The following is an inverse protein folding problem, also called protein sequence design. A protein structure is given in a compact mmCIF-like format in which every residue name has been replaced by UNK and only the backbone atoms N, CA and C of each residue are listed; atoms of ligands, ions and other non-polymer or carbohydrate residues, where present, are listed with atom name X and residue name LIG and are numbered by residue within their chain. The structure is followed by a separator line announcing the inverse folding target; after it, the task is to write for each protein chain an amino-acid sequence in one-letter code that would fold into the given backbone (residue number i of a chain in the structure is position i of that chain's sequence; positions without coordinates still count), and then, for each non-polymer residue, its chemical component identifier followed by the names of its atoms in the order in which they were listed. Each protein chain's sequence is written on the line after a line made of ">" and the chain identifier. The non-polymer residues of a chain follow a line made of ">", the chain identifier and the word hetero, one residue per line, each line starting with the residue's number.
data_IF_906248040991
#
_entry.id   IF_906248040991
#
_cell.length_a   1.000
_cell.length_b   1.000
_cell.length_c   1.000
_cell.angle_alpha   90.00
_cell.angle_beta   90.00
_cell.angle_gamma   90.00
#
_symmetry.space_group_name_H-M   'P 1'
#
loop_
_entity.id
_entity.type
_entity.pdbx_description
1 polymer ?
#
# COMPACT_ATOMS: atom_id res chain seq x y z
N UNK A 1 -24.16 -4.57 -15.22
CA UNK A 1 -23.93 -5.64 -14.63
C UNK A 1 -22.44 -5.35 -14.95
N UNK A 2 -21.85 -6.19 -13.33
CA UNK A 2 -20.20 -6.02 -13.46
C UNK A 2 -19.77 -6.76 -14.33
N UNK A 3 -18.59 -6.09 -14.89
CA UNK A 3 -18.18 -6.70 -16.54
C UNK A 3 -16.98 -7.75 -15.51
N UNK A 4 -16.85 -9.11 -15.75
CA UNK A 4 -15.84 -9.99 -15.31
C UNK A 4 -14.99 -9.76 -15.53
N UNK A 5 -13.33 -10.13 -14.45
CA UNK A 5 -11.97 -9.46 -14.60
C UNK A 5 -11.51 -9.96 -16.04
N UNK A 6 -11.97 -11.65 -16.73
CA UNK A 6 -11.82 -11.94 -17.96
C UNK A 6 -11.94 -10.87 -19.07
N UNK A 7 -13.31 -10.57 -18.84
CA UNK A 7 -14.01 -9.51 -20.58
C UNK A 7 -12.88 -8.51 -20.00
N UNK A 8 -12.80 -7.63 -18.74
CA UNK A 8 -12.70 -6.36 -18.48
C UNK A 8 -10.86 -6.60 -19.26
N UNK A 9 -9.97 -7.85 -18.93
CA UNK A 9 -8.76 -7.68 -18.91
C UNK A 9 -8.68 -7.96 -20.63
N UNK A 10 -9.35 -8.40 -21.13
CA UNK A 10 -9.48 -8.74 -22.85
C UNK A 10 -9.80 -7.36 -23.76
N UNK A 11 -10.60 -6.52 -22.76
CA UNK A 11 -11.27 -5.37 -23.53
C UNK A 11 -9.74 -3.79 -24.33
N UNK A 12 -10.01 -3.70 -25.14
CA UNK A 12 -9.44 -3.20 -25.72
C UNK A 12 -9.98 -1.67 -26.15
N UNK A 13 -11.43 -1.83 -25.36
CA UNK A 13 -11.82 -0.66 -25.05
C UNK A 13 -11.83 0.19 -23.85
N UNK A 14 -10.58 1.14 -23.75
CA UNK A 14 -10.61 2.07 -22.79
C UNK A 14 -11.26 2.66 -21.91
N UNK A 15 -12.57 3.03 -22.19
CA UNK A 15 -13.98 2.84 -21.56
C UNK A 15 -14.49 2.28 -20.17
N UNK A 16 -14.37 0.93 -21.02
CA UNK A 16 -14.58 -0.40 -19.88
C UNK A 16 -13.48 -0.50 -18.58
N UNK A 17 -12.45 0.36 -18.80
CA UNK A 17 -11.46 -0.03 -17.74
C UNK A 17 -11.77 1.61 -16.95
N UNK A 18 -12.36 2.46 -17.48
CA UNK A 18 -12.33 4.01 -16.93
C UNK A 18 -13.94 3.86 -16.09
N UNK A 19 -15.07 3.00 -16.63
CA UNK A 19 -15.83 2.71 -16.50
C UNK A 19 -15.78 1.39 -14.66
N UNK A 20 -15.03 0.56 -14.94
CA UNK A 20 -14.58 -0.31 -14.12
C UNK A 20 -14.19 0.53 -12.64
N UNK A 21 -13.01 0.97 -13.11
CA UNK A 21 -12.67 2.51 -11.97
C UNK A 21 -13.40 3.33 -11.37
N UNK A 22 -14.33 4.14 -11.73
CA UNK A 22 -15.30 4.58 -11.70
C UNK A 22 -16.18 3.81 -10.40
N UNK A 23 -16.51 2.72 -10.03
CA UNK A 23 -17.00 2.04 -9.52
C UNK A 23 -16.01 1.82 -7.74
N UNK A 24 -14.98 2.04 -8.15
CA UNK A 24 -14.04 2.36 -6.83
C UNK A 24 -14.64 3.97 -6.04
N UNK A 25 -14.89 4.83 -6.90
CA UNK A 25 -15.24 6.11 -6.08
C UNK A 25 -17.07 5.95 -5.63
N UNK A 26 -17.77 5.00 -5.99
CA UNK A 26 -19.23 4.60 -5.73
C UNK A 26 -18.95 3.41 -4.62
N UNK A 27 -17.92 3.62 -4.01
CA UNK A 27 -17.80 2.24 -3.04
C UNK A 27 -18.31 3.20 -1.35
N UNK A 28 -19.30 2.41 -0.53
CA UNK A 28 -19.70 3.24 0.35
C UNK A 28 -18.78 3.78 1.03
N UNK A 29 -18.00 3.05 1.50
CA UNK A 29 -16.63 2.81 2.50
C UNK A 29 -15.82 3.86 2.12
N UNK A 30 -15.27 4.08 0.43
CA UNK A 30 -14.00 5.08 -0.04
C UNK A 30 -15.07 6.27 -0.25
N UNK A 31 -16.67 6.10 -0.14
CA UNK A 31 -17.38 7.36 -0.34
C UNK A 31 -17.40 8.12 1.40
N UNK A 32 -17.50 7.22 2.62
CA UNK A 32 -16.87 8.10 3.70
C UNK A 32 -15.51 8.70 3.90
N UNK A 33 -14.61 8.32 3.51
CA UNK A 33 -13.45 8.80 3.64
C UNK A 33 -12.80 9.71 2.17
N UNK A 34 -13.66 9.64 1.61
CA UNK A 34 -13.76 10.71 0.02
C UNK A 34 -12.88 11.64 0.07
N UNK A 35 -12.47 12.76 0.80
CA UNK A 35 -11.60 13.66 0.67
C UNK A 35 -9.68 13.66 1.18
N UNK A 36 -10.11 11.95 2.18
CA UNK A 36 -8.48 11.19 2.60
C UNK A 36 -8.23 10.70 1.28
N UNK A 37 -9.13 9.93 0.42
CA UNK A 37 -8.92 8.75 -0.70
C UNK A 37 -8.35 10.14 -1.65
N UNK A 38 -9.06 10.86 -2.35
CA UNK A 38 -8.24 11.90 -3.07
C UNK A 38 -7.63 12.31 -2.53
N UNK A 39 -7.08 12.75 -1.72
CA UNK A 39 -6.16 13.59 -1.07
C UNK A 39 -4.46 12.83 -1.55
N UNK A 40 -4.74 11.36 -0.69
CA UNK A 40 -3.74 10.09 -1.28
C UNK A 40 -3.84 9.72 -2.54
N UNK A 41 -4.67 10.23 -3.62
CA UNK A 41 -4.39 9.78 -4.84
C UNK A 41 -3.63 11.13 -5.81
N UNK A 42 -3.69 12.24 -4.87
CA UNK A 42 -2.95 13.26 -5.82
C UNK A 42 -1.65 13.48 -4.94
N UNK A 43 -1.11 12.49 -4.04
CA UNK A 43 0.18 12.70 -3.19
C UNK A 43 1.52 11.93 -4.22
N UNK A 44 2.12 13.28 -5.31
CA UNK A 44 3.37 12.90 -6.10
C UNK A 44 4.56 13.17 -5.37
N UNK A 45 5.82 13.26 -5.77
CA UNK A 45 6.90 13.41 -5.82
C UNK A 45 7.31 15.02 -5.16
N UNK A 46 6.52 15.91 -6.04
CA UNK A 46 6.85 17.44 -5.88
C UNK A 46 5.96 17.69 -4.94
N UNK A 47 4.85 17.16 -4.59
CA UNK A 47 3.91 17.44 -3.11
C UNK A 47 4.65 16.89 -1.94
N UNK A 48 6.00 15.88 -2.06
CA UNK A 48 6.43 15.67 -0.96
C UNK A 48 7.69 16.75 -0.48
N UNK A 49 8.53 16.79 -1.69
CA UNK A 49 9.76 17.57 -1.61
C UNK A 49 9.00 18.57 -1.30
N UNK A 50 8.71 19.38 -1.00
CA UNK A 50 7.94 20.84 -0.54
C UNK A 50 7.82 20.74 0.95
N UNK A 51 7.14 20.14 1.20
CA UNK A 51 6.92 19.49 2.53
C UNK A 51 8.11 20.13 3.79
N UNK A 52 7.83 20.87 5.10
CA UNK A 52 8.73 21.27 6.02
C UNK A 52 8.77 19.66 6.93
N UNK A 53 9.66 20.09 7.79
CA UNK A 53 9.84 18.90 9.18
C UNK A 53 8.27 18.86 9.60
N UNK A 54 7.59 19.86 10.20
CA UNK A 54 6.23 19.38 10.43
C UNK A 54 5.16 19.17 9.13
N UNK A 55 5.33 19.57 8.00
CA UNK A 55 4.20 19.55 7.65
C UNK A 55 4.68 17.46 7.33
N UNK A 56 6.18 17.42 7.10
CA UNK A 56 6.08 15.84 6.77
C UNK A 56 6.00 14.81 7.81
N UNK A 57 5.98 14.96 9.23
CA UNK A 57 4.85 14.86 10.13
C UNK A 57 3.41 14.46 9.88
N UNK A 58 3.06 15.82 9.67
CA UNK A 58 1.86 16.14 9.70
C UNK A 58 1.15 15.09 8.13
N UNK A 59 1.80 15.41 7.32
CA UNK A 59 1.58 13.96 6.11
C UNK A 59 1.65 12.78 6.76
N UNK A 60 2.44 11.79 7.50
CA UNK A 60 2.56 11.10 7.85
C UNK A 60 1.42 10.67 9.00
N UNK A 61 0.53 11.46 9.92
CA UNK A 61 -0.29 11.04 10.66
C UNK A 61 -1.45 11.06 9.79
N UNK A 62 -1.41 11.62 8.67
CA UNK A 62 -2.60 11.29 7.68
C UNK A 62 -2.59 10.07 7.00
N UNK A 63 -1.23 9.62 6.51
CA UNK A 63 -1.29 8.35 5.72
C UNK A 63 -1.04 7.52 6.80
N UNK A 64 -0.69 7.55 8.17
CA UNK A 64 -1.50 6.47 9.03
C UNK A 64 -3.53 6.10 9.25
N UNK A 65 -3.92 7.43 9.45
CA UNK A 65 -4.90 7.31 9.25
C UNK A 65 -5.60 6.95 8.08
N UNK A 66 -5.21 6.69 7.09
CA UNK A 66 -6.06 6.45 5.57
C UNK A 66 -5.20 4.81 5.75
N UNK A 67 -3.90 4.55 5.97
CA UNK A 67 -3.73 3.29 5.74
C UNK A 67 -4.23 2.18 6.91
N UNK A 68 -3.98 2.60 8.19
CA UNK A 68 -4.79 1.89 8.94
C UNK A 68 -5.76 1.92 9.28
N UNK A 69 -6.97 0.94 9.81
CA UNK A 69 -8.32 0.93 10.48
C UNK A 69 -8.46 0.52 12.05
N UNK A 70 -8.94 1.58 12.17
CA UNK A 70 -9.23 1.83 14.09
C UNK A 70 -8.61 0.86 14.85
N UNK A 71 -8.98 -0.15 14.98
CA UNK A 71 -8.18 -1.83 15.74
C UNK A 71 -6.52 -1.82 15.94
N UNK A 72 -6.32 -0.84 14.70
CA UNK A 72 -4.75 -0.72 14.90
C UNK A 72 -4.15 0.68 14.41
N UNK A 73 -5.01 1.49 14.38
CA UNK A 73 -4.48 2.99 14.41
C UNK A 73 -3.84 3.62 15.52
N UNK A 74 -4.71 3.81 16.61
CA UNK A 74 -3.97 4.06 18.18
C UNK A 74 -2.83 3.72 18.26
N UNK A 75 -2.18 2.29 18.04
CA UNK A 75 -1.10 1.50 18.92
C UNK A 75 0.03 2.09 17.26
N UNK A 76 -0.33 2.41 16.08
CA UNK A 76 0.61 2.66 15.18
C UNK A 76 1.01 4.51 15.45
N UNK A 77 0.06 5.13 15.81
CA UNK A 77 0.32 6.72 16.04
C UNK A 77 1.17 6.71 16.68
N UNK A 78 0.91 6.22 18.23
CA UNK A 78 1.91 5.78 19.51
C UNK A 78 3.18 5.82 19.27
N UNK A 79 3.32 4.92 18.01
CA UNK A 79 5.03 4.62 17.51
C UNK A 79 5.10 5.63 16.76
N UNK A 80 4.02 5.93 15.53
CA UNK A 80 4.88 7.56 14.92
C UNK A 80 5.61 8.80 15.96
N UNK A 81 4.63 8.86 16.95
CA UNK A 81 4.61 10.07 18.03
C UNK A 81 6.55 9.67 19.06
N UNK A 82 6.71 8.60 18.75
CA UNK A 82 8.07 7.56 19.24
C UNK A 82 9.46 8.50 18.52
N UNK A 83 9.06 8.69 17.07
CA UNK A 83 10.33 9.23 16.36
C UNK A 83 10.62 10.74 16.37
N UNK A 84 11.53 10.95 16.13
CA UNK A 84 11.65 12.77 16.17
C UNK A 84 11.47 12.96 14.69
N UNK A 85 11.02 14.17 14.65
CA UNK A 85 11.12 15.00 13.62
C UNK A 85 12.20 15.07 12.36
N UNK A 86 13.15 15.02 13.41
CA UNK A 86 14.44 15.49 12.26
C UNK A 86 15.28 13.59 12.02
N UNK A 87 14.88 13.23 12.46
CA UNK A 87 14.63 11.62 11.58
C UNK A 87 13.77 11.02 10.95
N UNK A 88 12.15 11.53 11.01
CA UNK A 88 11.69 11.80 9.98
C UNK A 88 12.11 12.49 8.21
N UNK A 89 12.41 13.98 8.81
CA UNK A 89 12.57 14.46 7.91
C UNK A 89 14.14 13.76 7.19
N UNK A 90 14.92 13.12 8.04
CA UNK A 90 15.87 12.51 7.27
C UNK A 90 15.86 11.47 6.37
N UNK A 91 14.77 10.62 6.74
CA UNK A 91 14.36 9.50 6.13
C UNK A 91 13.22 10.12 4.42
N UNK A 92 12.71 11.35 4.75
CA UNK A 92 12.10 11.70 3.53
C UNK A 92 13.53 12.66 2.87
N UNK A 93 14.94 12.92 3.10
CA UNK A 93 15.94 12.99 2.58
C UNK A 93 16.22 11.93 1.52
N UNK A 94 16.40 10.92 2.58
CA UNK A 94 16.73 9.45 1.98
C UNK A 94 16.07 9.04 0.66
N UNK A 95 14.40 9.39 0.72
CA UNK A 95 13.78 8.66 -0.66
C UNK A 95 13.48 9.77 -1.16
N UNK A 96 14.12 11.00 -1.41
CA UNK A 96 13.90 12.33 -2.65
C UNK A 96 15.37 11.84 -3.49
N UNK A 97 16.40 11.61 -2.16
CA UNK A 97 17.50 10.84 -3.28
C UNK A 97 17.55 10.07 -4.00
N UNK A 98 16.65 8.90 -4.05
CA UNK A 98 16.42 7.89 -4.56
C UNK A 98 16.66 8.22 -6.57
N UNK A 99 17.17 7.19 -6.82
CA UNK A 99 17.34 7.23 -8.49
C UNK A 99 16.86 6.35 -9.00
N UNK A 100 16.61 6.11 -10.38
CA UNK A 100 16.24 5.12 -11.58
C UNK A 100 16.91 3.89 -11.14
N UNK A 101 17.97 3.97 -10.72
CA UNK A 101 18.51 2.45 -10.58
C UNK A 101 18.40 1.70 -8.85
N UNK A 102 17.89 2.61 -8.48
CA UNK A 102 17.50 2.49 -6.74
C UNK A 102 16.21 2.31 -6.66
N UNK A 103 14.98 2.82 -7.31
CA UNK A 103 13.88 2.40 -7.74
C UNK A 103 13.64 0.91 -8.40
N UNK A 104 14.38 -0.04 -9.30
CA UNK A 104 14.35 -1.26 -9.50
C UNK A 104 14.42 -1.75 -8.33
N UNK A 105 15.10 -1.45 -7.26
CA UNK A 105 15.58 -2.61 -5.99
C UNK A 105 14.00 -1.70 -4.88
N UNK A 106 12.99 -2.61 -5.26
CA UNK A 106 11.76 -2.62 -4.53
C UNK A 106 12.05 -2.76 -2.80
N UNK A 107 13.36 -3.28 -2.65
CA UNK A 107 13.40 -3.74 -1.11
C UNK A 107 14.30 -2.56 -0.83
N UNK A 108 15.29 -2.19 -1.52
CA UNK A 108 15.84 -1.02 -1.43
C UNK A 108 15.00 -0.17 -0.99
N UNK A 109 13.82 0.81 -1.37
CA UNK A 109 13.00 1.57 -1.00
C UNK A 109 12.11 1.38 -0.10
N UNK A 110 11.83 -0.05 -0.08
CA UNK A 110 10.76 -0.58 1.72
C UNK A 110 11.81 -0.63 2.52
N UNK A 111 13.07 -1.03 2.46
CA UNK A 111 13.83 -0.94 3.44
C UNK A 111 13.92 0.86 4.41
N UNK A 112 13.94 1.43 3.42
CA UNK A 112 13.94 3.15 4.00
C UNK A 112 13.01 3.56 4.99
N UNK A 113 11.75 3.17 4.84
CA UNK A 113 10.75 3.23 4.99
C UNK A 113 10.02 2.37 6.34
N UNK A 114 10.36 1.08 6.32
CA UNK A 114 9.96 0.01 7.40
C UNK A 114 10.44 0.09 8.33
N UNK A 115 9.60 -0.05 9.30
CA UNK A 115 10.68 -0.65 10.75
C UNK A 115 11.93 -1.28 11.12
N UNK A 116 12.37 -0.97 11.56
CA UNK A 116 12.80 0.39 12.76
C UNK A 116 13.41 1.30 11.93
N UNK A 117 13.34 1.75 10.35
CA UNK A 117 13.58 3.62 10.02
C UNK A 117 12.39 4.16 10.90
N UNK A 118 10.96 3.81 10.18
CA UNK A 118 9.62 4.48 10.27
C UNK A 118 8.74 3.73 11.38
N UNK A 119 9.08 3.97 13.41
CA UNK A 119 8.15 3.60 13.51
C UNK A 119 6.96 3.20 13.89
N UNK A 120 6.07 2.22 13.93
CA UNK A 120 4.70 2.09 12.80
C UNK A 120 4.37 1.77 11.71
N UNK A 121 5.41 1.70 10.89
CA UNK A 121 5.45 1.10 9.63
C UNK A 121 6.28 -0.37 9.10
N UNK A 122 4.82 -1.22 9.77
CA UNK A 122 5.73 -2.38 9.21
C UNK A 122 5.42 -2.81 8.44
N UNK A 123 5.42 -3.85 7.30
CA UNK A 123 5.55 -4.53 6.03
C UNK A 123 4.67 -4.22 5.10
N UNK A 124 3.38 -4.15 5.26
CA UNK A 124 2.17 -3.67 4.60
C UNK A 124 1.53 -2.27 5.08
N UNK A 125 2.17 -1.59 6.36
CA UNK A 125 2.13 -0.11 6.20
C UNK A 125 3.00 0.90 5.52
N UNK A 126 4.68 -0.30 5.12
CA UNK A 126 5.29 0.80 4.98
C UNK A 126 5.77 0.68 3.35
N UNK A 127 4.51 -0.76 2.77
CA UNK A 127 4.99 -0.51 1.03
C UNK A 127 3.67 0.19 0.59
N UNK A 128 2.94 0.61 1.27
CA UNK A 128 2.20 1.73 0.24
C UNK A 128 2.79 2.89 -0.24
N UNK A 129 4.00 3.40 0.64
CA UNK A 129 4.32 4.92 0.87
C UNK A 129 4.89 4.82 -0.49
N UNK A 130 5.94 3.95 -0.50
CA UNK A 130 6.23 4.04 -2.33
C UNK A 130 5.32 3.99 -2.91
N UNK A 131 4.40 3.62 -2.99
CA UNK A 131 3.23 2.97 -4.49
C UNK A 131 2.66 4.74 -4.56
N UNK A 132 2.74 5.55 -3.68
CA UNK A 132 1.94 6.64 -3.32
C UNK A 132 2.88 7.83 -3.94
N UNK A 133 4.09 7.77 -3.49
CA UNK A 133 5.54 8.65 -3.88
C UNK A 133 5.92 8.55 -5.48
N UNK A 134 5.78 7.48 -5.80
CA UNK A 134 6.68 6.97 -7.30
C UNK A 134 5.43 5.78 -8.08
N UNK A 135 4.51 6.35 -8.23
CA UNK A 135 2.96 5.65 -8.45
C UNK A 135 4.11 5.22 -10.07
N UNK A 136 4.81 5.25 -10.83
CA UNK A 136 4.81 4.59 -11.95
C UNK A 136 5.63 3.45 -11.81
N UNK A 137 6.55 3.26 -10.81
CA UNK A 137 7.38 2.22 -10.21
C UNK A 137 6.71 0.88 -9.42
N UNK A 138 5.70 1.86 -8.69
CA UNK A 138 5.32 1.02 -7.57
C UNK A 138 3.88 0.75 -7.42
N UNK A 139 3.02 -0.60 -7.35
CA UNK A 139 1.70 -0.64 -6.75
C UNK A 139 1.68 -1.53 -5.83
N UNK A 140 0.10 -1.60 -4.71
CA UNK A 140 0.12 -2.48 -3.99
C UNK A 140 -0.81 -3.55 -4.54
N UNK A 141 -0.08 -4.62 -3.90
CA UNK A 141 -1.02 -5.99 -4.21
C UNK A 141 -1.50 -6.34 -3.27
N UNK A 142 -2.91 -6.38 -2.85
CA UNK A 142 -3.36 -7.13 -1.84
C UNK A 142 -3.78 -8.77 -2.30
N UNK A 143 -4.56 -9.46 -1.22
CA UNK A 143 -5.33 -10.58 -1.50
C UNK A 143 -6.45 -10.60 -2.70
N UNK A 144 -6.97 -9.45 -2.59
CA UNK A 144 -8.13 -9.51 -3.73
C UNK A 144 -7.26 -8.88 -5.20
N UNK A 145 -6.54 -8.52 -5.20
CA UNK A 145 -5.84 -8.65 -6.31
C UNK A 145 -5.22 -9.72 -6.85
N UNK A 146 -4.98 -10.27 -5.83
CA UNK A 146 -4.24 -12.10 -6.09
C UNK A 146 -5.37 -13.16 -6.65
N UNK A 147 -6.45 -12.70 -6.08
CA UNK A 147 -7.56 -13.45 -6.89
C UNK A 147 -8.24 -13.06 -7.56
N UNK A 148 -8.30 -11.59 -8.09
CA UNK A 148 -8.86 -11.38 -9.79
C UNK A 148 -8.12 -12.20 -10.63
N UNK A 149 -6.46 -11.70 -10.55
CA UNK A 149 -5.37 -12.37 -11.12
C UNK A 149 -5.02 -13.71 -11.80
N UNK A 150 -5.92 -14.19 -10.03
CA UNK A 150 -5.54 -15.75 -11.02
C UNK A 150 -7.17 -16.55 -11.80
N UNK A 151 -8.02 -15.30 -11.59
CA UNK A 151 -9.37 -15.76 -12.90
C UNK A 151 -9.11 -15.43 -14.29
N UNK A 152 -8.11 -14.59 -14.42
CA UNK A 152 -7.51 -14.50 -15.84
C UNK A 152 -7.09 -15.58 -16.70
N UNK A 153 -7.95 -15.97 -17.99
CA UNK A 153 -7.18 -17.19 -18.06
C UNK A 153 -6.31 -17.02 -19.23
N UNK A 154 -6.61 -16.13 -20.17
CA UNK A 154 -5.75 -15.53 -20.95
C UNK A 154 -3.87 -15.03 -19.87
N UNK A 155 -3.91 -15.08 -18.78
CA UNK A 155 -2.56 -14.67 -18.14
C UNK A 155 -0.95 -15.31 -18.19
N UNK A 156 0.18 -14.83 -18.99
CA UNK A 156 0.83 -16.03 -18.83
C UNK A 156 1.53 -16.12 -17.55
N UNK A 157 1.68 -15.15 -16.72
CA UNK A 157 2.17 -15.53 -15.46
C UNK A 157 1.24 -16.35 -14.16
N UNK A 158 -0.01 -16.44 -14.65
CA UNK A 158 -1.28 -17.17 -13.67
C UNK A 158 -0.46 -18.46 -12.87
N UNK A 159 0.29 -19.24 -13.93
CA UNK A 159 0.99 -20.48 -12.52
C UNK A 159 1.62 -19.54 -11.40
N UNK A 160 2.67 -18.73 -11.63
CA UNK A 160 3.24 -18.10 -10.90
C UNK A 160 2.31 -17.18 -9.76
N UNK A 161 1.39 -16.69 -9.86
CA UNK A 161 0.44 -15.60 -9.53
C UNK A 161 -0.22 -16.85 -8.23
N UNK A 162 -0.40 -17.99 -9.20
CA UNK A 162 -0.52 -19.57 -7.89
C UNK A 162 0.03 -19.51 -7.19
N UNK A 163 1.16 -19.55 -7.49
CA UNK A 163 2.23 -20.29 -6.47
C UNK A 163 2.51 -18.80 -5.30
N UNK A 164 2.29 -17.60 -5.33
CA UNK A 164 2.47 -16.53 -4.52
C UNK A 164 1.47 -17.12 -3.78
N UNK A 165 -0.17 -16.92 -4.25
CA UNK A 165 -1.58 -16.87 -3.68
C UNK A 165 -1.10 -18.36 -2.71
N UNK A 166 -0.70 -19.47 -3.20
CA UNK A 166 -0.68 -20.58 -2.44
C UNK A 166 0.51 -20.37 -1.06
N UNK A 167 1.21 -19.59 -1.35
CA UNK A 167 2.38 -19.96 0.08
C UNK A 167 1.59 -17.82 0.85
N UNK A 168 1.02 -17.30 0.28
CA UNK A 168 0.65 -16.42 1.17
C UNK A 168 -0.52 -16.79 2.40
N UNK A 169 -1.11 -17.83 1.47
CA UNK A 169 -2.34 -18.69 2.19
C UNK A 169 -1.64 -19.69 3.46
N UNK A 170 -1.03 -20.27 2.97
CA UNK A 170 -0.08 -21.05 4.36
C UNK A 170 0.37 -19.75 5.21
N UNK A 171 1.40 -19.07 4.86
CA UNK A 171 1.84 -18.01 5.86
C UNK A 171 0.80 -17.37 7.01
N UNK A 172 -0.85 -17.54 6.24
CA UNK A 172 -2.08 -16.80 7.19
C UNK A 172 -2.01 -18.16 8.09
N UNK A 173 -2.36 -18.87 7.93
CA UNK A 173 -2.82 -20.18 8.27
C UNK A 173 -1.83 -20.32 9.44
N UNK A 174 -0.22 -20.31 8.87
CA UNK A 174 0.64 -20.43 10.76
C UNK A 174 0.55 -19.16 11.38
N UNK A 175 0.34 -17.85 11.09
CA UNK A 175 0.04 -16.91 12.14
C UNK A 175 -1.27 -17.53 12.83
N UNK A 176 -2.19 -17.46 12.26
CA UNK A 176 -3.70 -18.18 13.11
C UNK A 176 -3.67 -18.77 14.13
N UNK A 177 -2.70 -20.14 13.85
CA UNK A 177 -2.34 -21.37 14.69
C UNK A 177 -1.42 -20.89 15.58
N UNK A 178 -0.50 -20.13 15.58
CA UNK A 178 0.69 -19.78 16.20
C UNK A 178 0.15 -18.34 17.38
N UNK A 179 -1.05 -17.76 16.60
CA UNK A 179 -2.02 -16.74 17.62
C UNK A 179 -2.83 -18.02 18.77
N UNK A 180 -3.26 -18.81 18.20
CA UNK A 180 -4.58 -19.83 19.56
C UNK A 180 -3.55 -20.16 20.54
N UNK A 181 -1.98 -20.56 20.24
CA UNK A 181 -1.21 -21.57 21.16
C UNK A 181 -0.88 -20.02 22.33
N UNK A 182 -0.66 -18.81 21.57
CA UNK A 182 -0.13 -18.18 22.75
C UNK A 182 -1.52 -17.66 23.43
N UNK A 183 -2.46 -17.97 23.24
CA UNK A 183 -4.04 -17.74 24.66
C UNK A 183 -4.44 -18.64 24.94
N UNK A 184 -2.98 -19.74 25.29
CA UNK A 184 -3.54 -21.16 26.18
C UNK A 184 -2.82 -21.02 27.46
N UNK A 185 -1.84 -20.20 27.57
CA UNK A 185 -1.11 -20.12 28.64
C UNK A 185 -0.95 -18.67 29.42
#
# INVERSE_FOLDING_TARGET
>A
MAVDINNLWESQDENNWIDALDRYWANPTVSKSRDTEQFMHKVELEYIQRLDMQEWYDFFNKYFRWKFTDNHLHERLMDLDKNSFEHLFSVKGSLLALDKLDLVDSRKCLNLVRSPRIRGLDYPGASGLPALIFEEWYGTVDRCVLESLCKIESLPEKPRIGEIRAWVKIQKDWRERVTLCSSLT
#
